data_IF_400435351808
#
_entry.id   IF_400435351808
#
_cell.length_a   1.000
_cell.length_b   1.000
_cell.length_c   1.000
_cell.angle_alpha   90.00
_cell.angle_beta   90.00
_cell.angle_gamma   90.00
#
_symmetry.space_group_name_H-M   'P 1'
#
loop_
_entity.id
_entity.type
_entity.pdbx_description
1 polymer ?
#
# COMPACT_ATOMS: atom_id res chain seq x y z
N UNK A 1 -24.84 -2.00 -5.67
CA UNK A 1 -23.14 -2.60 -5.96
C UNK A 1 -22.40 -1.27 -6.78
N UNK A 2 -21.21 -0.85 -5.96
CA UNK A 2 -20.84 0.49 -7.17
C UNK A 2 -20.16 -0.19 -8.05
N UNK A 3 -19.91 0.22 -8.86
CA UNK A 3 -18.73 0.16 -10.22
C UNK A 3 -17.34 -0.07 -9.54
N UNK A 4 -17.23 -1.19 -10.04
CA UNK A 4 -15.69 -1.31 -9.71
C UNK A 4 -14.26 -1.05 -11.27
N UNK A 5 -13.96 0.41 -10.81
CA UNK A 5 -12.93 0.73 -11.95
C UNK A 5 -11.73 -0.09 -12.00
N UNK A 6 -11.04 -0.53 -10.71
CA UNK A 6 -10.26 -1.48 -10.52
C UNK A 6 -10.04 -2.25 -11.43
N UNK A 7 -11.51 -3.01 -11.24
CA UNK A 7 -11.28 -4.57 -11.99
C UNK A 7 -11.28 -4.32 -13.88
N UNK A 8 -12.00 -3.35 -13.57
CA UNK A 8 -13.03 -2.86 -15.32
C UNK A 8 -11.56 -2.39 -15.84
N UNK A 9 -10.56 -1.25 -15.44
CA UNK A 9 -9.15 -1.01 -16.13
C UNK A 9 -8.24 -2.25 -16.40
N UNK A 10 -8.05 -3.32 -15.08
CA UNK A 10 -7.39 -4.28 -15.92
C UNK A 10 -7.99 -5.19 -16.84
N UNK A 11 -9.30 -5.33 -16.96
CA UNK A 11 -9.65 -6.38 -17.81
C UNK A 11 -9.62 -5.27 -19.19
N UNK A 12 -9.62 -3.95 -19.23
CA UNK A 12 -9.11 -3.01 -20.59
C UNK A 12 -7.99 -3.04 -20.59
N UNK A 13 -7.04 -3.13 -19.87
CA UNK A 13 -5.63 -3.76 -20.17
C UNK A 13 -5.75 -4.88 -21.17
N UNK A 14 -5.99 -5.84 -20.07
CA UNK A 14 -6.13 -7.25 -21.25
C UNK A 14 -6.32 -7.40 -22.93
N UNK A 15 -7.44 -6.46 -22.81
CA UNK A 15 -8.20 -6.17 -24.53
C UNK A 15 -7.63 -5.88 -25.13
N UNK A 16 -7.45 -4.19 -24.81
CA UNK A 16 -6.85 -3.26 -25.69
C UNK A 16 -5.26 -3.08 -26.00
N UNK A 17 -4.44 -4.02 -24.87
CA UNK A 17 -2.85 -3.87 -24.51
C UNK A 17 -2.32 -5.55 -24.42
N UNK A 18 -2.55 -6.45 -25.11
CA UNK A 18 -2.95 -7.49 -25.13
C UNK A 18 -0.94 -8.19 -25.27
N UNK A 19 -0.34 -7.44 -25.65
CA UNK A 19 1.10 -7.46 -25.46
C UNK A 19 2.06 -7.02 -24.39
N UNK A 20 1.12 -5.71 -23.50
CA UNK A 20 1.83 -4.86 -22.32
C UNK A 20 2.66 -6.23 -21.11
N UNK A 21 3.76 -5.78 -21.55
CA UNK A 21 5.13 -6.66 -20.56
C UNK A 21 4.75 -7.85 -20.60
N UNK A 22 4.68 -8.70 -22.05
CA UNK A 22 4.55 -9.71 -22.81
C UNK A 22 5.95 -10.38 -22.20
N UNK A 23 6.84 -9.57 -22.05
CA UNK A 23 8.19 -10.18 -21.73
C UNK A 23 8.65 -11.27 -19.74
N UNK A 24 7.01 -10.89 -19.52
CA UNK A 24 7.17 -11.48 -18.10
C UNK A 24 6.37 -12.77 -17.71
N UNK A 25 6.85 -13.63 -17.07
CA UNK A 25 5.65 -14.67 -16.85
C UNK A 25 4.01 -14.33 -17.14
N UNK A 26 3.23 -14.84 -16.95
CA UNK A 26 1.87 -14.55 -16.57
C UNK A 26 1.34 -14.07 -15.84
N UNK A 27 2.03 -14.71 -14.50
CA UNK A 27 1.37 -14.28 -13.21
C UNK A 27 2.36 -12.99 -12.97
N UNK A 28 3.41 -12.89 -12.92
CA UNK A 28 4.42 -11.27 -12.98
C UNK A 28 3.91 -10.52 -13.56
N UNK A 29 3.23 -10.79 -14.91
CA UNK A 29 2.50 -10.04 -16.22
C UNK A 29 1.35 -9.51 -15.33
N UNK A 30 0.56 -10.21 -14.92
CA UNK A 30 -1.28 -10.21 -14.00
C UNK A 30 -0.54 -8.93 -12.87
N UNK A 31 0.52 -9.51 -11.73
CA UNK A 31 0.58 -9.02 -10.55
C UNK A 31 1.14 -7.69 -10.98
N UNK A 32 2.13 -7.25 -11.95
CA UNK A 32 3.03 -5.72 -12.43
C UNK A 32 1.80 -5.02 -13.09
N UNK A 33 0.34 -5.41 -14.16
CA UNK A 33 -0.55 -4.87 -14.47
C UNK A 33 -1.49 -4.15 -13.25
N UNK A 34 -1.88 -4.83 -12.23
CA UNK A 34 -2.75 -4.50 -11.21
C UNK A 34 -2.05 -3.88 -10.70
N UNK A 35 -0.47 -3.96 -10.00
CA UNK A 35 -0.05 -3.36 -8.90
C UNK A 35 0.87 -1.60 -9.97
N UNK A 36 0.20 -1.49 -11.09
CA UNK A 36 0.51 -0.59 -12.22
C UNK A 36 -0.78 0.42 -11.95
N UNK A 37 -2.08 -0.39 -12.65
CA UNK A 37 -3.15 -0.24 -12.65
C UNK A 37 -3.51 0.35 -11.10
N UNK A 38 -3.30 0.38 -10.17
CA UNK A 38 -3.89 0.89 -8.52
C UNK A 38 -2.99 2.19 -8.63
N UNK A 39 -1.50 2.22 -9.23
CA UNK A 39 -0.94 3.40 -9.19
C UNK A 39 -1.74 4.27 -9.41
N UNK A 40 -1.55 3.85 -11.21
CA UNK A 40 -1.94 5.14 -11.83
C UNK A 40 -3.42 5.80 -11.23
N UNK A 41 -4.73 4.40 -10.97
CA UNK A 41 -5.78 5.20 -10.55
C UNK A 41 -5.62 5.76 -9.40
N UNK A 42 -4.87 5.35 -8.41
CA UNK A 42 -4.54 6.39 -7.10
C UNK A 42 -4.12 7.51 -7.53
N UNK A 43 -3.58 7.99 -8.29
CA UNK A 43 -2.75 8.78 -8.85
C UNK A 43 -4.15 9.84 -9.53
N UNK A 44 -4.88 9.32 -10.46
CA UNK A 44 -5.97 10.28 -10.86
C UNK A 44 -7.08 10.26 -9.50
N UNK A 45 -7.08 9.77 -8.44
CA UNK A 45 -8.13 10.27 -7.22
C UNK A 45 -7.34 11.36 -6.34
N UNK A 46 -5.63 11.43 -6.41
CA UNK A 46 -5.06 12.34 -5.82
C UNK A 46 -5.02 14.18 -7.04
N UNK A 47 -5.37 13.90 -8.18
CA UNK A 47 -4.92 14.84 -9.20
C UNK A 47 -6.81 15.01 -9.18
N UNK A 48 -7.85 14.34 -9.14
CA UNK A 48 -9.01 14.88 -8.58
C UNK A 48 -9.36 15.77 -7.50
N UNK A 49 -8.78 15.60 -6.14
CA UNK A 49 -8.68 16.07 -5.23
C UNK A 49 -8.06 17.48 -4.85
N UNK A 50 -6.91 17.61 -5.89
CA UNK A 50 -6.28 18.77 -5.90
C UNK A 50 -7.16 19.81 -6.64
N UNK A 51 -7.23 19.61 -8.17
CA UNK A 51 -8.26 20.17 -9.29
C UNK A 51 -8.29 19.17 -9.74
N UNK A 52 -9.92 19.47 -9.73
CA UNK A 52 -10.81 18.76 -10.34
C UNK A 52 -11.43 19.73 -11.63
N UNK A 53 -10.94 21.00 -12.04
CA UNK A 53 -11.20 21.07 -12.93
C UNK A 53 -10.13 20.85 -14.28
N UNK A 54 -9.34 20.80 -13.89
CA UNK A 54 -7.72 20.49 -14.67
C UNK A 54 -7.88 18.71 -14.98
N UNK A 55 -8.02 18.33 -14.21
CA UNK A 55 -7.94 16.60 -14.41
C UNK A 55 -9.24 15.99 -15.20
N UNK A 56 -10.61 16.92 -15.24
CA UNK A 56 -11.76 16.81 -15.97
C UNK A 56 -11.43 17.10 -17.39
N UNK A 57 -10.65 18.73 -17.63
CA UNK A 57 -10.36 18.96 -19.04
C UNK A 57 -9.17 17.64 -19.47
N UNK A 58 -8.35 17.56 -18.65
CA UNK A 58 -7.02 16.34 -19.47
C UNK A 58 -7.79 14.83 -19.91
N UNK A 59 -9.01 14.84 -19.08
CA UNK A 59 -9.54 13.58 -19.42
C UNK A 59 -10.39 13.81 -21.10
N UNK A 60 -11.24 15.05 -21.11
CA UNK A 60 -11.78 15.46 -22.77
C UNK A 60 -10.52 15.40 -23.75
N UNK A 61 -9.51 16.16 -23.64
CA UNK A 61 -9.05 16.93 -24.14
C UNK A 61 -7.01 16.02 -23.40
N UNK A 62 -7.05 14.62 -24.25
CA UNK A 62 -5.39 13.99 -23.64
C UNK A 62 -4.48 14.59 -23.96
N UNK A 63 -3.78 15.50 -22.87
CA UNK A 63 -2.14 15.86 -23.43
C UNK A 63 -1.63 14.12 -23.22
N UNK A 64 -0.87 13.90 -24.51
CA UNK A 64 0.62 12.92 -24.28
C UNK A 64 1.26 13.45 -23.47
N UNK A 65 1.98 14.75 -23.74
CA UNK A 65 3.24 15.18 -22.74
C UNK A 65 2.43 15.41 -21.45
N UNK A 66 1.40 15.72 -20.88
CA UNK A 66 0.94 15.81 -19.75
C UNK A 66 0.21 14.20 -18.33
N UNK A 67 0.30 13.02 -19.51
CA UNK A 67 0.49 11.68 -19.08
C UNK A 67 1.76 11.06 -18.51
N UNK A 68 2.81 11.55 -19.99
CA UNK A 68 4.17 11.15 -19.53
C UNK A 68 4.75 11.59 -18.66
N UNK A 69 4.72 12.97 -17.93
CA UNK A 69 4.95 13.56 -17.06
C UNK A 69 4.19 12.59 -15.39
N UNK A 70 3.19 12.82 -15.44
CA UNK A 70 2.25 11.77 -14.58
C UNK A 70 3.30 10.74 -14.24
N UNK A 71 3.30 10.41 -15.77
CA UNK A 71 4.23 8.62 -15.64
C UNK A 71 5.46 8.66 -14.60
N UNK A 72 6.59 9.77 -15.56
CA UNK A 72 7.61 9.85 -14.85
C UNK A 72 7.34 10.38 -13.74
N UNK A 73 6.42 11.20 -13.22
CA UNK A 73 6.72 11.67 -11.03
C UNK A 73 6.97 10.43 -10.57
N UNK A 74 5.67 9.41 -11.03
CA UNK A 74 4.92 7.75 -10.06
C UNK A 74 6.14 7.23 -10.29
N UNK A 75 6.99 6.81 -11.47
CA UNK A 75 8.14 6.12 -11.58
C UNK A 75 9.75 6.25 -11.22
N UNK A 76 9.60 7.99 -11.21
CA UNK A 76 11.16 8.51 -10.35
C UNK A 76 11.16 9.03 -8.76
N UNK A 77 9.50 8.90 -8.36
CA UNK A 77 9.09 8.96 -7.09
C UNK A 77 10.42 8.23 -6.07
N UNK A 78 10.79 8.09 -4.93
CA UNK A 78 11.38 7.65 -3.44
C UNK A 78 10.70 7.01 -3.42
N UNK A 79 9.70 6.99 -2.95
CA UNK A 79 8.99 6.39 -2.92
C UNK A 79 8.41 5.31 -3.74
N UNK A 80 8.81 4.80 -4.87
CA UNK A 80 8.53 3.85 -5.58
C UNK A 80 9.61 3.29 -5.35
N UNK A 81 9.17 1.58 -5.53
CA UNK A 81 9.63 -0.05 -5.28
C UNK A 81 8.95 -0.71 -5.75
N UNK A 82 8.81 -0.62 -7.03
CA UNK A 82 8.78 -1.68 -7.89
C UNK A 82 9.46 -2.38 -8.26
N UNK A 83 9.73 -4.01 -8.76
CA UNK A 83 10.80 -4.80 -9.23
C UNK A 83 10.93 -4.86 -10.90
N UNK A 84 9.89 -3.65 -11.74
CA UNK A 84 10.44 -3.34 -13.07
C UNK A 84 11.71 -2.69 -13.22
N UNK A 85 12.27 -3.06 -14.17
CA UNK A 85 12.91 -2.09 -14.59
C UNK A 85 12.38 -0.32 -15.02
N UNK A 86 13.24 0.62 -15.02
CA UNK A 86 12.50 1.90 -14.29
C UNK A 86 12.20 2.26 -16.68
N UNK A 87 12.68 1.61 -17.31
CA UNK A 87 11.92 1.99 -18.79
C UNK A 87 10.92 1.48 -19.36
N UNK A 88 10.49 0.19 -18.82
CA UNK A 88 9.92 -0.78 -18.81
C UNK A 88 8.48 -0.57 -17.82
N UNK A 89 8.76 0.20 -17.04
CA UNK A 89 7.80 0.65 -15.84
C UNK A 89 7.32 1.87 -16.19
N UNK A 90 8.29 3.18 -16.73
CA UNK A 90 7.38 4.45 -17.21
C UNK A 90 6.70 4.05 -18.42
N UNK A 91 7.13 3.21 -19.72
CA UNK A 91 6.27 3.13 -20.38
C UNK A 91 4.77 2.13 -20.51
N UNK A 92 5.14 1.00 -19.46
CA UNK A 92 3.70 0.28 -19.06
C UNK A 92 3.08 1.12 -17.98
N UNK A 93 3.44 2.29 -17.30
CA UNK A 93 2.65 3.16 -16.64
C UNK A 93 2.44 4.27 -17.50
N UNK A 94 2.79 4.54 -18.47
CA UNK A 94 2.36 5.70 -19.42
C UNK A 94 1.15 5.04 -20.55
N UNK A 95 1.68 3.94 -20.54
CA UNK A 95 0.39 3.12 -21.64
C UNK A 95 -1.49 3.10 -20.60
N UNK A 96 -1.22 2.37 -19.70
CA UNK A 96 -1.74 1.96 -18.78
C UNK A 96 -2.61 3.47 -18.01
N UNK A 97 -1.94 4.29 -17.80
CA UNK A 97 -2.68 5.78 -17.51
C UNK A 97 -3.47 6.38 -18.64
N UNK A 98 -2.70 6.42 -19.98
CA UNK A 98 -3.39 6.62 -20.85
C UNK A 98 -4.90 5.92 -21.13
N UNK A 99 -5.27 4.88 -21.09
CA UNK A 99 -5.70 3.79 -21.13
C UNK A 99 -7.16 4.25 -20.45
N UNK A 100 -6.22 4.20 -18.73
CA UNK A 100 -7.36 4.43 -18.34
C UNK A 100 -8.58 6.27 -18.33
N UNK A 101 -7.35 7.05 -18.33
CA UNK A 101 -8.12 8.63 -19.21
C UNK A 101 -8.77 8.19 -20.38
N UNK A 102 -8.63 7.16 -21.38
CA UNK A 102 -9.49 7.28 -22.26
C UNK A 102 -10.52 6.62 -21.99
N UNK A 103 -10.61 5.36 -21.08
CA UNK A 103 -11.87 4.48 -20.71
C UNK A 103 -12.58 5.26 -19.56
N UNK A 104 -12.22 6.54 -18.91
CA UNK A 104 -13.33 7.54 -18.31
C UNK A 104 -14.01 8.30 -19.13
N UNK A 105 -12.94 8.89 -20.34
CA UNK A 105 -13.93 9.65 -20.90
C UNK A 105 -14.93 8.74 -21.57
N UNK A 106 -15.06 7.56 -21.74
CA UNK A 106 -15.86 6.76 -22.41
C UNK A 106 -16.92 6.14 -21.64
N UNK A 107 -16.83 6.40 -20.42
CA UNK A 107 -17.67 6.10 -19.41
C UNK A 107 -18.42 7.27 -18.80
N UNK A 108 -18.13 8.12 -18.82
CA UNK A 108 -18.82 9.99 -19.02
C UNK A 108 -19.85 10.09 -20.01
N UNK A 109 -19.30 9.79 -21.39
CA UNK A 109 -19.65 10.06 -22.94
C UNK A 109 -21.07 9.49 -22.56
N UNK A 110 -20.32 7.43 -22.44
CA UNK A 110 -21.88 6.96 -22.40
C UNK A 110 -22.84 6.82 -21.03
N UNK A 111 -22.32 7.17 -20.36
CA UNK A 111 -23.46 7.49 -18.68
C UNK A 111 -23.88 9.07 -18.66
N UNK A 112 -23.43 9.84 -19.30
CA UNK A 112 -23.50 11.31 -19.76
C UNK A 112 -23.55 11.58 -17.95
N UNK A 113 -22.12 11.42 -17.28
CA UNK A 113 -21.76 11.55 -15.89
C UNK A 113 -21.64 12.89 -15.30
N UNK A 114 -21.07 13.57 -16.85
CA UNK A 114 -20.42 14.74 -15.91
C UNK A 114 -19.12 14.85 -15.20
N UNK A 115 -18.63 16.01 -15.16
CA UNK A 115 -17.83 16.28 -13.89
C UNK A 115 -17.97 15.72 -12.49
N UNK A 116 -19.21 15.58 -11.60
CA UNK A 116 -19.75 15.63 -10.52
C UNK A 116 -19.83 14.06 -10.65
N UNK A 117 -20.26 13.35 -11.67
CA UNK A 117 -20.44 11.89 -11.45
C UNK A 117 -19.61 11.36 -11.85
N UNK A 118 -18.53 12.32 -12.63
CA UNK A 118 -17.15 11.31 -13.07
C UNK A 118 -15.79 11.13 -11.52
N UNK A 119 -16.48 12.42 -10.98
CA UNK A 119 -15.85 12.88 -9.84
C UNK A 119 -16.32 11.24 -8.86
N UNK A 120 -17.27 11.58 -8.33
CA UNK A 120 -18.45 10.66 -7.45
C UNK A 120 -17.78 9.30 -7.86
N UNK A 121 -17.26 9.06 -9.20
CA UNK A 121 -17.32 7.79 -9.88
C UNK A 121 -15.42 6.90 -9.54
N UNK A 122 -14.79 8.10 -9.38
CA UNK A 122 -13.40 7.85 -9.54
C UNK A 122 -12.87 8.21 -7.92
N UNK A 123 -13.49 8.96 -7.08
CA UNK A 123 -13.41 8.70 -5.96
C UNK A 123 -13.72 7.76 -4.72
N UNK A 124 -15.16 7.04 -5.28
CA UNK A 124 -15.47 6.04 -4.69
C UNK A 124 -14.60 4.48 -5.30
N UNK A 125 -13.72 5.07 -5.76
CA UNK A 125 -12.97 3.83 -5.30
C UNK A 125 -11.89 3.41 -4.47
N UNK A 126 -11.83 4.14 -3.69
CA UNK A 126 -10.89 4.68 -2.42
C UNK A 126 -11.07 3.10 -2.10
N UNK A 127 -12.32 2.37 -1.74
CA UNK A 127 -12.51 1.51 -1.15
C UNK A 127 -12.60 0.05 -1.41
N UNK A 128 -12.33 0.11 -3.59
CA UNK A 128 -11.83 -0.97 -3.90
C UNK A 128 -10.48 -1.16 -3.54
N UNK A 129 -9.79 -0.12 -4.01
CA UNK A 129 -8.20 -0.22 -3.79
C UNK A 129 -7.58 -0.35 -2.37
N UNK A 130 -8.45 -0.80 -1.29
CA UNK A 130 -8.14 -1.03 -0.01
C UNK A 130 -7.74 -2.57 -0.37
N UNK A 131 -6.24 -2.83 -0.16
CA UNK A 131 -5.60 -4.41 -0.08
C UNK A 131 -5.25 -4.81 -1.42
N UNK A 132 -5.23 -3.90 -2.41
CA UNK A 132 -5.22 -4.29 -3.69
C UNK A 132 -3.44 -3.91 -4.32
N UNK A 133 -2.79 -3.35 -2.91
CA UNK A 133 -1.15 -2.99 -3.87
C UNK A 133 -0.51 -2.87 -2.72
N UNK A 134 0.68 -2.84 -2.84
CA UNK A 134 1.41 -2.49 -1.21
C UNK A 134 1.69 -1.34 -1.14
N UNK A 135 2.02 -0.63 0.30
CA UNK A 135 2.02 0.31 0.88
C UNK A 135 2.80 1.54 -0.13
N UNK A 136 3.99 0.86 -0.69
CA UNK A 136 4.30 1.93 -1.59
C UNK A 136 3.67 2.84 -2.50
N UNK A 137 3.04 2.16 -3.26
CA UNK A 137 1.69 2.82 -4.13
C UNK A 137 1.27 3.73 -3.74
N UNK A 138 0.45 3.39 -2.56
CA UNK A 138 -0.20 4.08 -1.63
C UNK A 138 1.04 5.73 -1.08
N UNK A 139 2.09 5.16 -0.89
CA UNK A 139 2.78 6.52 0.19
C UNK A 139 3.68 7.45 -1.85
N UNK A 140 3.61 6.56 -2.77
CA UNK A 140 3.75 7.40 -3.72
C UNK A 140 2.74 8.43 -4.25
N UNK A 141 1.53 7.66 -3.83
CA UNK A 141 0.29 8.71 -4.31
C UNK A 141 -0.25 9.38 -3.36
N UNK A 142 0.63 9.55 -2.19
CA UNK A 142 0.00 10.45 -1.09
C UNK A 142 -1.75 10.04 -0.53
N UNK A 143 -2.05 8.65 -0.48
CA UNK A 143 -2.83 8.03 -0.23
C UNK A 143 -3.19 7.13 1.24
N UNK A 144 -2.67 7.96 2.33
CA UNK A 144 -2.53 7.43 3.94
C UNK A 144 -3.30 6.58 4.16
N UNK A 145 -4.77 6.94 3.94
CA UNK A 145 -5.69 6.52 4.46
C UNK A 145 -5.70 4.75 3.80
N UNK A 146 -4.84 4.78 2.63
CA UNK A 146 -4.67 2.90 2.10
C UNK A 146 -3.57 2.02 2.82
N UNK A 147 -2.79 2.87 3.88
CA UNK A 147 -1.65 2.32 4.02
C UNK A 147 -1.80 1.36 4.89
N UNK A 148 -1.36 -0.17 5.18
CA UNK A 148 -1.98 -1.03 5.86
C UNK A 148 -3.12 -1.72 5.55
N UNK A 149 -3.75 -1.57 4.30
CA UNK A 149 -4.68 -1.72 3.87
C UNK A 149 -4.36 -3.47 3.52
N UNK A 150 -3.04 -4.16 2.93
CA UNK A 150 -2.87 -5.49 2.50
C UNK A 150 -3.53 -6.09 3.42
N UNK A 151 -3.87 -7.16 3.73
CA UNK A 151 -4.58 -8.61 4.03
C UNK A 151 -3.26 -8.99 4.68
N UNK A 152 -2.92 -9.30 6.13
CA UNK A 152 -1.74 -9.75 6.68
C UNK A 152 -2.53 -11.27 6.57
N UNK A 153 -1.29 -11.44 6.10
CA UNK A 153 -1.09 -13.64 6.10
C UNK A 153 -1.01 -13.88 7.50
N UNK A 154 -2.00 -14.34 8.19
CA UNK A 154 -2.35 -14.64 9.07
C UNK A 154 -1.55 -16.39 8.87
N UNK A 155 -0.33 -16.06 9.57
CA UNK A 155 0.23 -17.80 9.63
C UNK A 155 -0.92 -18.87 10.68
N UNK A 156 -1.45 -19.49 9.90
CA UNK A 156 -2.27 -20.76 10.67
C UNK A 156 -1.60 -21.32 11.96
N UNK A 157 -2.11 -20.61 13.02
CA UNK A 157 -1.22 -21.67 14.30
C UNK A 157 -2.06 -22.14 14.32
N UNK A 158 -2.33 -23.29 13.50
CA UNK A 158 -2.69 -25.13 14.37
C UNK A 158 -2.76 -24.89 14.98
N UNK A 159 -4.07 -25.02 15.42
CA UNK A 159 -4.25 -25.25 17.12
C UNK A 159 -3.80 -26.73 17.50
N UNK A 160 -3.53 -28.03 16.56
CA UNK A 160 -3.04 -29.20 17.06
C UNK A 160 -1.78 -28.51 17.99
N UNK A 161 -0.82 -27.52 16.96
CA UNK A 161 0.59 -27.39 17.40
C UNK A 161 0.43 -26.50 18.58
N UNK A 162 -0.30 -25.67 19.09
CA UNK A 162 -0.75 -24.96 20.30
C UNK A 162 -1.38 -25.56 21.21
N UNK A 163 -2.04 -26.64 20.81
CA UNK A 163 -2.09 -27.95 22.02
C UNK A 163 -1.18 -28.47 22.29
N UNK A 164 -0.23 -29.34 21.49
CA UNK A 164 1.03 -29.66 21.81
C UNK A 164 1.53 -29.11 22.58
N UNK A 165 2.03 -27.78 22.21
CA UNK A 165 2.99 -26.97 23.26
C UNK A 165 2.22 -26.76 24.38
N UNK A 166 0.94 -26.58 24.82
CA UNK A 166 0.30 -26.75 25.96
C UNK A 166 0.47 -27.73 26.54
N UNK A 167 0.22 -29.26 25.79
CA UNK A 167 0.57 -30.32 27.00
C UNK A 167 1.99 -30.62 27.05
N UNK A 168 3.13 -29.91 26.63
CA UNK A 168 4.26 -30.04 26.51
C UNK A 168 4.46 -28.90 27.99
N UNK A 169 4.43 -27.98 27.45
CA UNK A 169 4.29 -26.84 29.10
C UNK A 169 3.58 -27.49 30.43
N UNK A 170 2.25 -28.07 29.91
CA UNK A 170 1.66 -28.85 31.53
C UNK A 170 2.32 -29.92 31.95
N UNK A 171 2.92 -31.04 31.10
CA UNK A 171 3.68 -31.85 31.31
C UNK A 171 4.84 -31.70 32.07
N UNK A 172 5.55 -30.71 31.52
CA UNK A 172 6.98 -30.06 32.54
C UNK A 172 6.92 -29.75 33.76
N UNK A 173 5.38 -29.24 33.67
CA UNK A 173 4.92 -29.27 35.29
C UNK A 173 5.17 -30.07 36.29
N UNK A 174 4.80 -31.37 35.58
CA UNK A 174 4.63 -32.51 36.45
C UNK A 174 5.55 -33.51 36.31
N UNK A 175 6.56 -33.12 36.14
CA UNK A 175 7.45 -34.09 35.58
C UNK A 175 8.96 -33.75 37.14
N UNK A 176 8.65 -32.31 37.47
CA UNK A 176 9.70 -32.35 38.67
C UNK A 176 9.55 -32.69 40.20
N UNK A 177 9.31 -33.48 40.44
CA UNK A 177 9.37 -33.89 41.59
C UNK A 177 10.68 -35.10 41.58
N UNK A 178 11.67 -35.24 41.47
CA UNK A 178 12.62 -35.62 41.86
C UNK A 178 14.33 -36.06 41.60
N UNK A 179 15.10 -34.86 42.17
CA UNK A 179 16.57 -35.28 42.60
C UNK A 179 17.56 -35.37 41.01
N UNK A 180 18.28 -34.21 41.36
CA UNK A 180 20.05 -34.30 41.00
C UNK A 180 20.20 -33.43 39.94
N UNK A 181 20.82 -32.17 40.08
CA UNK A 181 21.60 -31.42 39.50
C UNK A 181 23.09 -32.12 38.96
N UNK A 182 23.90 -31.92 38.02
CA UNK A 182 23.78 -30.18 37.28
C UNK A 182 24.14 -30.33 35.33
N UNK A 183 23.55 -29.75 34.85
CA UNK A 183 24.04 -28.34 34.07
C UNK A 183 23.25 -27.38 33.57
N UNK A 184 23.62 -26.37 33.94
CA UNK A 184 22.22 -24.89 33.59
C UNK A 184 22.79 -24.70 32.58
N UNK A 185 21.99 -25.07 31.12
CA UNK A 185 21.95 -23.95 30.52
C UNK A 185 20.87 -23.02 30.52
N UNK A 186 21.09 -22.20 31.38
CA UNK A 186 19.68 -21.13 31.41
C UNK A 186 19.46 -20.04 30.23
N UNK A 187 18.82 -20.75 29.53
CA UNK A 187 18.20 -19.78 28.25
C UNK A 187 17.22 -19.07 29.46
N UNK A 188 18.12 -17.92 29.83
CA UNK A 188 16.98 -16.45 30.43
C UNK A 188 16.34 -16.14 29.46
N UNK A 189 15.29 -16.03 30.29
CA UNK A 189 14.14 -15.31 29.32
C UNK A 189 14.98 -13.83 29.08
N UNK A 190 14.94 -13.29 28.03
CA UNK A 190 15.58 -12.32 26.97
C UNK A 190 14.53 -11.29 27.36
N UNK A 191 14.63 -11.26 28.85
CA UNK A 191 13.72 -9.54 28.98
C UNK A 191 14.31 -8.50 28.81
N UNK A 192 13.93 -7.83 27.44
CA UNK A 192 14.94 -6.83 26.51
C UNK A 192 15.26 -5.60 27.69
N UNK A 193 16.57 -5.78 27.83
CA UNK A 193 17.53 -4.88 28.73
C UNK A 193 17.19 -3.63 28.65
N UNK A 194 17.09 -3.57 27.25
CA UNK A 194 16.37 -2.13 26.48
C UNK A 194 15.44 -1.50 26.70
N UNK A 195 14.40 -2.12 27.60
CA UNK A 195 13.17 -1.39 28.00
C UNK A 195 13.64 -0.40 29.45
N UNK A 196 14.24 -1.23 30.24
CA UNK A 196 15.21 -0.75 31.41
C UNK A 196 15.76 0.25 31.34
N UNK A 197 16.24 0.70 30.26
CA UNK A 197 17.10 1.58 29.69
C UNK A 197 16.52 2.81 28.61
N UNK A 198 15.46 2.70 27.92
CA UNK A 198 14.37 3.11 27.45
C UNK A 198 13.56 3.76 28.21
N UNK A 199 13.08 3.15 28.95
CA UNK A 199 12.05 4.18 30.05
C UNK A 199 12.38 5.59 30.51
N UNK A 200 13.70 5.59 31.54
CA UNK A 200 14.11 6.42 31.65
C UNK A 200 14.92 7.91 30.65
N UNK A 201 15.18 7.66 29.65
CA UNK A 201 15.53 8.03 28.78
C UNK A 201 14.58 8.58 28.03
N UNK A 202 13.14 8.32 27.90
CA UNK A 202 11.99 8.70 27.26
C UNK A 202 11.24 10.12 28.34
N UNK A 203 10.96 9.71 29.64
CA UNK A 203 10.76 10.42 30.60
C UNK A 203 12.21 11.99 30.75
N UNK A 204 13.08 11.76 30.15
CA UNK A 204 14.13 12.73 30.29
C UNK A 204 13.91 13.59 29.13
N UNK A 205 13.69 13.13 28.23
CA UNK A 205 12.82 13.56 27.04
C UNK A 205 12.15 14.56 26.88
N UNK A 206 10.82 13.94 27.24
CA UNK A 206 9.82 14.69 27.71
C UNK A 206 9.58 15.57 28.72
N UNK A 207 10.58 15.32 29.80
CA UNK A 207 10.63 16.69 30.87
C UNK A 207 11.49 17.76 30.19
N UNK A 208 12.36 17.16 29.29
CA UNK A 208 13.36 18.38 28.78
C UNK A 208 12.43 19.33 27.75
N UNK A 209 11.30 19.00 26.81
CA UNK A 209 10.61 19.31 25.99
C UNK A 209 9.42 19.87 26.77
N UNK A 210 9.09 19.83 27.74
CA UNK A 210 8.11 20.85 28.52
C UNK A 210 8.82 21.38 29.22
N UNK A 211 10.04 21.28 29.88
CA UNK A 211 10.87 22.62 30.40
C UNK A 211 10.96 23.76 29.19
N UNK A 212 11.26 23.65 27.89
CA UNK A 212 11.49 24.58 26.80
C UNK A 212 9.97 25.03 26.37
N UNK A 213 8.96 24.35 26.78
CA UNK A 213 7.82 24.55 26.50
C UNK A 213 7.63 26.03 27.65
N UNK A 214 7.74 25.49 28.63
CA UNK A 214 7.58 26.49 29.99
C UNK A 214 8.56 27.69 29.94
N UNK A 215 9.93 27.58 29.42
CA UNK A 215 10.59 28.42 28.97
C UNK A 215 10.34 29.25 27.73
N UNK A 216 10.17 28.92 26.88
CA UNK A 216 9.26 30.26 25.90
C UNK A 216 8.49 30.71 26.19
N UNK A 217 7.37 30.51 27.02
CA UNK A 217 5.80 30.96 27.97
C UNK A 217 6.42 32.03 28.65
N UNK A 218 7.34 32.05 29.55
CA UNK A 218 7.93 32.64 30.44
C UNK A 218 9.17 33.43 29.86
N UNK A 219 9.65 33.96 28.58
CA UNK A 219 10.93 34.34 28.01
C UNK A 219 10.39 35.81 27.13
#
# INVERSE_FOLDING_TARGET
>A
MAFDLVQYFVEQVKIQKPQLLSQLSPEQRQANIEEINALTLGKLITLWRKDEDVLYQEIFTPNHLYIQEISRHLTTSTQNKSSLEKKVLEQATTDILELQILELKQLDTAGSLGKRGLRELVIGQIEHLSGQAKDWVWSTNELTELIGSQPIEQEEISLDETMKEFNQMVNVQHTDAHTDHPETTVIETVNPTWAKIAEPIVALVVLYILFEAVTKVFA
#
